data_IF_786269720985
#
_entry.id   IF_786269720985
#
_cell.length_a   1.000
_cell.length_b   1.000
_cell.length_c   1.000
_cell.angle_alpha   90.00
_cell.angle_beta   90.00
_cell.angle_gamma   90.00
#
_symmetry.space_group_name_H-M   'P 1'
#
loop_
_entity.id
_entity.type
_entity.pdbx_description
1 polymer ?
#
# COMPACT_ATOMS: atom_id res chain seq x y z
N UNK A 1 8.69 -2.05 -10.40
CA UNK A 1 9.80 -3.66 -9.55
C UNK A 1 10.03 -3.60 -8.57
N UNK A 2 10.17 -2.78 -7.82
CA UNK A 2 11.34 -2.47 -6.39
C UNK A 2 9.82 -2.81 -5.36
N UNK A 3 8.79 -2.07 -5.57
CA UNK A 3 7.88 -2.24 -4.37
C UNK A 3 7.35 -3.80 -4.35
N UNK A 4 7.09 -4.97 -5.51
CA UNK A 4 6.69 -6.06 -5.37
C UNK A 4 7.89 -6.67 -4.81
N UNK A 5 9.12 -6.88 -4.74
CA UNK A 5 9.94 -7.20 -4.19
C UNK A 5 10.04 -6.82 -2.58
N UNK A 6 9.57 -6.06 -1.86
CA UNK A 6 9.76 -5.47 -0.66
C UNK A 6 8.11 -6.21 0.26
N UNK A 7 7.10 -6.39 -0.72
CA UNK A 7 5.71 -6.81 0.42
C UNK A 7 5.87 -8.28 -0.59
N UNK A 8 5.43 -9.09 0.76
CA UNK A 8 5.03 -10.15 0.60
C UNK A 8 3.46 -10.74 1.46
N UNK A 9 3.21 -11.58 0.45
CA UNK A 9 1.27 -11.72 0.65
C UNK A 9 0.78 -10.86 0.26
N UNK A 10 0.85 -10.42 -1.24
CA UNK A 10 0.25 -9.56 -1.87
C UNK A 10 0.56 -9.54 -3.60
N UNK A 11 0.28 -11.13 -4.26
CA UNK A 11 1.24 -11.56 -5.51
C UNK A 11 0.63 -10.05 -6.55
N UNK A 12 -0.58 -9.81 -6.63
CA UNK A 12 -1.28 -9.17 -7.83
C UNK A 12 -1.35 -7.71 -7.35
N UNK A 13 0.10 -7.07 -7.19
CA UNK A 13 0.31 -6.01 -6.99
C UNK A 13 0.22 -5.36 -8.24
N UNK A 14 0.64 -5.48 -9.28
CA UNK A 14 0.85 -5.40 -10.72
C UNK A 14 -0.20 -5.50 -11.58
N UNK A 15 -1.45 -4.68 -10.74
CA UNK A 15 -2.68 -4.52 -11.93
C UNK A 15 -2.77 -3.37 -12.82
N UNK A 16 -3.53 -3.79 -14.02
CA UNK A 16 -2.99 -2.38 -14.91
C UNK A 16 -4.61 -1.69 -14.84
N UNK A 17 -5.42 -1.39 -13.73
CA UNK A 17 -5.95 -0.35 -13.35
C UNK A 17 -5.46 0.00 -11.71
N UNK A 18 -4.39 -0.58 -11.32
CA UNK A 18 -3.58 0.00 -9.90
C UNK A 18 -2.55 0.75 -10.29
N UNK A 19 -2.68 2.35 -9.95
CA UNK A 19 -1.76 3.20 -9.71
C UNK A 19 -1.17 3.49 -8.50
N UNK A 20 -0.48 3.56 -8.42
CA UNK A 20 0.74 3.97 -7.24
C UNK A 20 0.51 5.62 -6.88
N UNK A 21 0.03 5.39 -5.02
CA UNK A 21 -0.36 7.14 -5.12
C UNK A 21 0.61 7.15 -4.23
N UNK A 22 0.68 6.69 -2.96
CA UNK A 22 1.58 6.98 -2.00
C UNK A 22 2.13 5.87 -0.87
N UNK A 23 3.30 5.93 -0.59
CA UNK A 23 3.79 4.72 0.48
C UNK A 23 4.46 5.68 1.60
N UNK A 24 4.45 4.92 2.58
CA UNK A 24 4.80 5.62 3.61
C UNK A 24 4.68 5.03 4.90
N UNK A 25 5.50 5.83 6.63
CA UNK A 25 4.78 5.32 7.37
C UNK A 25 3.96 5.85 8.36
N UNK A 26 3.48 5.19 9.15
CA UNK A 26 2.32 5.69 9.57
C UNK A 26 2.01 4.46 10.97
N UNK A 27 1.44 5.34 11.95
CA UNK A 27 0.94 4.34 13.20
C UNK A 27 -0.25 4.08 13.12
N UNK A 28 -0.54 2.79 13.63
CA UNK A 28 -1.95 2.20 13.18
C UNK A 28 -2.20 2.07 15.14
N UNK A 29 -3.51 2.23 14.89
CA UNK A 29 -3.73 1.87 16.67
C UNK A 29 -4.11 0.70 16.82
N UNK A 30 -4.20 0.23 17.72
CA UNK A 30 -4.58 -1.59 17.94
C UNK A 30 -5.04 -1.28 19.70
N UNK A 31 -5.65 -2.23 20.50
CA UNK A 31 -5.69 -2.50 21.67
C UNK A 31 -5.30 -2.50 22.43
N UNK A 32 -4.00 -2.50 22.02
CA UNK A 32 -2.78 -2.28 23.02
C UNK A 32 -1.61 -1.27 22.87
N UNK A 33 -2.00 -0.58 22.51
CA UNK A 33 -1.75 0.87 21.72
C UNK A 33 -1.41 1.06 20.14
N UNK A 34 -0.13 1.73 19.80
CA UNK A 34 -0.11 2.22 18.46
C UNK A 34 1.47 1.96 18.09
N UNK A 35 1.36 1.29 16.86
CA UNK A 35 2.18 0.43 15.98
C UNK A 35 3.00 1.30 15.05
N UNK A 36 4.28 1.12 14.24
CA UNK A 36 4.68 1.60 13.11
C UNK A 36 4.45 0.30 12.57
N UNK A 37 3.81 1.14 10.96
CA UNK A 37 3.78 0.44 10.34
C UNK A 37 4.06 1.21 8.82
N UNK A 38 4.08 0.06 7.64
CA UNK A 38 4.50 0.67 6.15
C UNK A 38 3.05 0.68 6.01
N UNK A 39 2.84 1.73 5.22
CA UNK A 39 1.19 1.80 4.45
C UNK A 39 1.23 2.41 3.04
N UNK A 40 0.60 1.44 1.83
CA UNK A 40 1.14 1.41 0.53
C UNK A 40 -0.52 2.02 0.05
N UNK A 41 -0.59 3.34 -0.05
CA UNK A 41 -1.97 3.78 -0.69
C UNK A 41 -1.91 3.26 -2.58
N UNK A 42 -3.09 2.77 -2.98
CA UNK A 42 -2.96 2.96 -4.52
C UNK A 42 -4.53 3.49 -4.82
N UNK A 43 -5.20 3.41 -5.68
CA UNK A 43 -6.52 4.07 -6.33
C UNK A 43 -7.20 3.27 -6.01
N UNK A 44 -7.10 1.90 -5.89
CA UNK A 44 -8.13 0.99 -5.29
C UNK A 44 -7.71 0.14 -4.44
N UNK A 45 -6.93 0.54 -3.76
CA UNK A 45 -6.64 -0.11 -2.47
C UNK A 45 -5.67 0.69 -1.43
N UNK A 46 -5.80 0.50 0.14
CA UNK A 46 -5.06 0.77 0.72
C UNK A 46 -4.34 -0.57 1.48
N UNK A 47 -3.04 -0.83 1.37
CA UNK A 47 -2.51 -1.72 2.23
C UNK A 47 -1.50 -1.11 3.24
N UNK A 48 -1.67 -2.09 4.60
CA UNK A 48 -1.17 -1.79 5.47
C UNK A 48 -0.08 -3.39 6.05
N UNK A 49 0.58 -3.20 6.65
CA UNK A 49 1.88 -4.05 6.29
C UNK A 49 2.73 -4.00 7.29
N UNK A 50 3.16 -5.17 8.26
CA UNK A 50 4.41 -5.46 9.49
C UNK A 50 5.67 -5.67 8.76
N UNK A 51 6.63 -5.64 9.41
CA UNK A 51 7.91 -5.55 9.49
C UNK A 51 8.17 -7.06 9.36
N UNK A 52 8.83 -7.68 8.29
CA UNK A 52 9.51 -9.05 8.65
C UNK A 52 11.06 -8.71 9.58
N UNK A 53 10.99 -9.97 10.27
CA UNK A 53 12.45 -10.21 11.04
C UNK A 53 13.33 -11.15 10.94
N UNK A 54 13.91 -11.23 9.68
CA UNK A 54 14.75 -12.01 8.53
C UNK A 54 15.80 -11.24 8.66
N UNK A 55 16.58 -10.08 9.05
CA UNK A 55 17.56 -9.12 8.54
C UNK A 55 17.52 -8.90 7.36
N UNK A 56 16.55 -8.63 6.32
CA UNK A 56 16.06 -7.98 5.23
C UNK A 56 14.64 -6.87 5.85
N UNK A 57 14.53 -5.74 5.10
CA UNK A 57 13.51 -4.37 5.57
C UNK A 57 12.64 -4.89 4.22
N UNK A 58 11.78 -6.29 5.04
CA UNK A 58 10.75 -6.48 3.90
C UNK A 58 9.49 -6.65 4.76
N UNK A 59 8.25 -6.38 3.79
CA UNK A 59 6.81 -5.87 4.61
C UNK A 59 5.74 -7.38 4.38
N UNK A 60 5.47 -7.79 5.33
CA UNK A 60 4.25 -8.94 5.09
C UNK A 60 3.02 -8.21 5.32
N UNK A 61 1.88 -8.33 4.08
CA UNK A 61 0.97 -7.50 3.72
C UNK A 61 -0.20 -7.64 5.10
N UNK A 62 -0.71 -7.30 6.12
CA UNK A 62 -1.50 -7.83 7.31
C UNK A 62 -2.82 -7.71 6.85
N UNK A 63 -3.28 -6.59 6.24
CA UNK A 63 -4.64 -6.22 5.64
C UNK A 63 -4.50 -5.28 4.67
N UNK A 64 -5.86 -5.29 4.24
CA UNK A 64 -6.34 -4.40 3.21
C UNK A 64 -7.37 -3.47 3.43
N UNK A 65 -7.68 -2.56 2.86
CA UNK A 65 -9.07 -1.29 2.92
C UNK A 65 -9.09 -0.58 1.72
N UNK A 66 -10.39 -1.83 0.56
CA UNK A 66 -10.91 -1.23 -0.57
C UNK A 66 -10.78 0.60 -0.55
N UNK A 67 -10.84 1.32 -1.56
CA UNK A 67 -10.95 3.03 -1.65
C UNK A 67 -12.18 2.87 -2.24
N UNK A 68 -12.63 1.98 -2.49
CA UNK A 68 -14.32 1.97 -2.58
C UNK A 68 -15.41 1.90 -1.35
N UNK A 69 -16.05 2.73 -1.41
CA UNK A 69 -17.10 3.04 0.29
C UNK A 69 -16.27 3.54 1.43
N UNK A 70 -14.84 4.06 0.82
CA UNK A 70 -14.08 3.98 2.12
C UNK A 70 -14.64 5.34 2.68
N UNK A 71 -14.60 5.80 3.90
CA UNK A 71 -14.61 6.62 4.39
C UNK A 71 -13.63 7.32 5.22
N UNK A 72 -13.27 8.82 5.42
CA UNK A 72 -11.63 9.14 5.89
C UNK A 72 -12.62 10.70 6.98
N UNK A 73 -12.28 10.46 7.80
CA UNK A 73 -12.61 11.41 9.28
C UNK A 73 -11.12 11.06 10.01
N UNK A 74 -11.24 13.17 10.27
CA UNK A 74 -10.45 13.44 11.24
C UNK A 74 -11.07 12.86 12.70
N UNK A 75 -10.40 12.48 13.63
CA UNK A 75 -9.97 12.52 14.76
C UNK A 75 -9.28 13.42 15.84
N UNK A 76 -10.14 13.46 17.25
CA UNK A 76 -9.29 14.07 17.72
C UNK A 76 -8.08 13.39 18.08
N UNK A 77 -7.10 13.80 19.15
CA UNK A 77 -6.05 12.93 19.56
C UNK A 77 -5.86 11.97 20.45
N UNK A 78 -5.70 10.65 19.97
CA UNK A 78 -5.87 9.42 21.15
C UNK A 78 -4.34 9.34 21.36
N UNK A 79 -4.86 8.94 22.75
CA UNK A 79 -3.81 8.10 23.50
C UNK A 79 -2.13 9.27 23.79
N UNK A 80 -2.79 10.52 23.88
CA UNK A 80 -1.34 11.47 23.63
C UNK A 80 -0.84 11.92 22.20
N UNK A 81 -1.12 11.04 21.36
CA UNK A 81 -0.50 10.97 19.78
C UNK A 81 -1.83 12.06 19.12
N UNK A 82 -1.41 13.08 18.23
CA UNK A 82 -1.62 14.38 17.51
C UNK A 82 -2.09 13.64 16.06
N UNK A 83 -2.42 14.55 15.09
CA UNK A 83 -2.32 14.05 13.99
C UNK A 83 -3.37 12.58 13.31
N UNK A 84 -3.99 12.45 14.15
CA UNK A 84 -5.23 11.08 13.82
C UNK A 84 -5.87 11.16 12.54
N UNK A 85 -6.43 10.01 12.25
CA UNK A 85 -7.40 9.96 11.45
C UNK A 85 -7.83 8.36 11.37
N UNK A 86 -9.24 8.57 11.40
CA UNK A 86 -10.24 7.04 10.69
C UNK A 86 -10.61 6.86 9.54
N UNK A 87 -10.27 5.40 9.54
CA UNK A 87 -10.43 5.15 8.07
C UNK A 87 -11.51 4.03 7.98
N UNK A 88 -12.49 3.99 7.37
CA UNK A 88 -13.45 3.34 8.31
C UNK A 88 -14.46 2.73 6.83
N UNK A 89 -14.48 1.90 6.25
CA UNK A 89 -15.36 0.81 5.65
C UNK A 89 -16.60 -0.13 5.81
N UNK A 90 -17.37 -1.03 4.78
CA UNK A 90 -18.22 -1.82 5.67
C UNK A 90 -17.41 -2.92 6.51
N UNK A 91 -16.05 -2.98 6.14
CA UNK A 91 -15.78 -4.21 6.56
C UNK A 91 -14.42 -4.11 8.17
N UNK A 92 -14.19 -3.08 8.03
CA UNK A 92 -12.90 -2.34 9.08
C UNK A 92 -13.38 -1.21 9.18
N UNK A 93 -12.34 -0.92 10.26
CA UNK A 93 -12.75 0.28 10.59
C UNK A 93 -11.19 0.75 11.31
N UNK A 94 -10.13 1.29 10.95
CA UNK A 94 -8.75 1.71 11.25
C UNK A 94 -7.98 3.37 11.88
N UNK A 95 -7.95 3.30 12.89
CA UNK A 95 -7.15 4.75 13.70
C UNK A 95 -6.12 4.88 12.92
N UNK A 96 -5.23 5.19 12.45
CA UNK A 96 -3.78 5.65 12.24
C UNK A 96 -3.65 7.22 13.03
N UNK A 97 -2.46 7.39 13.03
CA UNK A 97 -1.78 8.76 13.25
C UNK A 97 -0.38 8.93 12.04
N UNK A 98 -0.26 10.43 11.77
CA UNK A 98 1.08 10.32 10.71
C UNK A 98 1.49 10.72 11.80
N UNK A 99 3.25 10.88 11.21
CA UNK A 99 4.43 11.59 12.45
C UNK A 99 4.48 13.04 12.56
N UNK A 100 3.55 14.18 11.74
CA UNK A 100 4.02 15.13 12.01
C UNK A 100 2.73 15.85 11.02
N UNK A 101 2.07 17.03 11.21
CA UNK A 101 1.01 17.88 10.50
C UNK A 101 1.29 18.17 8.93
N UNK A 102 2.55 17.98 8.34
CA UNK A 102 2.90 17.75 7.20
C UNK A 102 2.62 16.80 6.50
N UNK A 103 2.88 15.48 7.07
CA UNK A 103 2.65 14.12 6.77
C UNK A 103 0.89 13.91 6.71
N UNK A 104 0.52 14.47 7.68
CA UNK A 104 -0.74 14.31 8.60
C UNK A 104 -1.70 14.63 6.73
N UNK A 105 -1.53 16.15 6.40
CA UNK A 105 -1.96 16.57 5.30
C UNK A 105 -1.85 16.15 4.16
N UNK A 106 -0.64 15.91 3.87
CA UNK A 106 -0.18 14.44 2.76
C UNK A 106 -1.50 13.33 2.90
N UNK A 107 -1.22 12.69 3.70
CA UNK A 107 -2.25 11.52 3.50
C UNK A 107 -3.91 11.67 3.36
N UNK A 108 -3.99 12.88 4.31
CA UNK A 108 -5.25 12.86 4.32
C UNK A 108 -6.07 13.64 3.17
N UNK A 109 -4.85 14.58 2.11
CA UNK A 109 -5.64 15.26 0.63
C UNK A 109 -5.35 13.83 -0.03
N UNK A 110 -4.77 12.92 -0.16
CA UNK A 110 -4.56 11.60 -0.97
C UNK A 110 -5.50 10.71 -0.87
N UNK A 111 -5.90 10.74 0.31
CA UNK A 111 -7.17 9.76 0.57
C UNK A 111 -8.14 10.29 0.02
N UNK A 112 -8.38 11.41 0.33
CA UNK A 112 -9.66 12.18 0.32
C UNK A 112 -9.97 12.07 -1.29
N UNK A 113 -8.88 12.16 -2.01
CA UNK A 113 -8.94 12.35 -3.23
C UNK A 113 -9.27 10.98 -3.98
N UNK A 114 -8.87 9.94 -3.61
CA UNK A 114 -8.94 8.68 -3.85
C UNK A 114 -10.36 8.50 -3.50
N UNK A 115 -11.12 8.93 -2.32
CA UNK A 115 -12.66 8.45 -2.16
C UNK A 115 -13.17 8.87 -3.08
N UNK A 116 -13.13 10.12 -3.57
CA UNK A 116 -14.03 11.47 -4.38
C UNK A 116 -13.72 10.27 -6.07
N UNK A 117 -12.42 9.95 -6.34
CA UNK A 117 -12.52 9.42 -7.34
C UNK A 117 -13.29 8.31 -7.09
N UNK A 118 -13.06 7.40 -6.56
CA UNK A 118 -13.98 6.44 -6.63
C UNK A 118 -15.69 6.41 -6.54
N UNK A 119 -15.87 7.47 -5.73
CA UNK A 119 -17.39 7.43 -5.94
C UNK A 119 -18.21 7.97 -7.40
N UNK A 120 -17.22 8.77 -8.03
CA UNK A 120 -17.58 8.90 -9.74
C UNK A 120 -17.53 7.98 -10.43
N UNK A 121 -16.25 7.18 -10.05
CA UNK A 121 -16.29 5.94 -11.26
C UNK A 121 -17.32 4.92 -10.98
N UNK A 122 -18.41 5.22 -9.55
CA UNK A 122 -19.47 4.04 -9.18
C UNK A 122 -20.75 4.89 -9.37
N UNK A 123 -20.83 6.01 -9.33
CA UNK A 123 -21.77 7.02 -10.31
C UNK A 123 -21.57 7.42 -11.70
N UNK A 124 -21.08 7.19 -12.40
CA UNK A 124 -20.64 7.40 -13.81
C UNK A 124 -20.98 5.60 -14.65
N UNK A 125 -20.72 4.10 -13.86
CA UNK A 125 -21.17 3.27 -14.00
C UNK A 125 -22.73 3.02 -13.96
N UNK A 126 -23.32 4.12 -13.04
CA UNK A 126 -24.80 3.18 -12.57
C UNK A 126 -25.64 4.35 -13.86
N UNK A 127 -24.59 5.55 -14.23
CA UNK A 127 -26.00 6.61 -15.38
C UNK A 127 -25.09 5.68 -16.94
N UNK A 128 -24.58 4.35 -16.91
CA UNK A 128 -24.17 4.26 -18.36
C UNK A 128 -24.59 2.11 -18.41
N UNK A 129 -25.69 2.20 -17.57
CA UNK A 129 -26.01 0.56 -17.82
C UNK A 129 -26.86 0.69 -19.01
N UNK A 130 -26.67 0.34 -20.09
CA UNK A 130 -26.99 -0.15 -21.52
C UNK A 130 -25.92 -0.51 -22.50
N UNK A 131 -24.67 -1.51 -22.13
CA UNK A 131 -24.44 -2.51 -22.75
C UNK A 131 -23.60 -3.53 -22.11
N UNK A 132 -23.81 -4.32 -22.49
CA UNK A 132 -23.81 -6.16 -22.29
C UNK A 132 -22.02 -6.20 -22.81
N UNK A 133 -21.17 -6.40 -21.99
CA UNK A 133 -19.81 -6.91 -22.64
C UNK A 133 -19.85 -8.10 -22.31
N UNK A 134 -20.10 -8.88 -23.19
CA UNK A 134 -19.11 -10.48 -22.80
C UNK A 134 -18.28 -11.23 -22.74
N UNK A 135 -17.78 -11.86 -21.52
CA UNK A 135 -17.27 -12.85 -21.43
C UNK A 135 -15.96 -13.41 -22.57
N UNK A 136 -14.70 -13.15 -22.41
CA UNK A 136 -14.23 -13.99 -23.08
C UNK A 136 -12.78 -14.33 -22.30
N UNK A 137 -12.97 -16.22 -22.15
CA UNK A 137 -11.98 -16.40 -21.55
C UNK A 137 -11.00 -17.14 -22.49
N UNK A 138 -9.71 -17.21 -21.81
CA UNK A 138 -8.61 -17.84 -22.76
C UNK A 138 -7.38 -18.38 -22.13
N UNK A 139 -8.36 -20.00 -22.64
CA UNK A 139 -7.16 -20.85 -21.68
C UNK A 139 -5.36 -20.86 -22.50
N UNK A 140 -4.21 -21.01 -21.40
CA UNK A 140 -2.92 -21.00 -21.79
C UNK A 140 -2.74 -22.72 -20.68
N UNK A 141 -2.40 -23.94 -21.86
CA UNK A 141 -1.54 -24.67 -21.06
C UNK A 141 -0.25 -24.77 -20.27
N UNK A 142 -0.09 -26.66 -19.37
CA UNK A 142 0.74 -26.50 -18.96
C UNK A 142 1.71 -26.80 -19.88
N UNK A 143 3.40 -26.60 -18.83
CA UNK A 143 4.53 -27.03 -19.10
C UNK A 143 5.17 -27.79 -18.01
N UNK A 144 5.84 -29.09 -17.72
CA UNK A 144 6.18 -29.78 -16.70
C UNK A 144 8.05 -29.66 -17.56
N UNK A 145 8.76 -29.16 -17.06
CA UNK A 145 10.13 -29.93 -16.92
C UNK A 145 11.16 -29.60 -15.77
N UNK A 146 11.63 -31.14 -15.60
CA UNK A 146 12.42 -30.88 -13.97
C UNK A 146 13.73 -31.02 -14.49
N UNK A 147 14.95 -30.62 -13.38
CA UNK A 147 16.57 -30.78 -13.34
C UNK A 147 16.88 -30.30 -12.18
N UNK A 148 18.26 -30.81 -12.03
CA UNK A 148 19.00 -31.73 -11.08
C UNK A 148 20.41 -30.70 -10.52
N UNK A 149 20.40 -31.04 -9.72
CA UNK A 149 22.00 -30.77 -8.67
C UNK A 149 22.97 -29.26 -9.38
N UNK A 150 22.63 -28.76 -7.77
CA UNK A 150 24.21 -28.51 -7.30
C UNK A 150 24.66 -27.36 -6.59
N UNK A 151 24.85 -27.76 -5.29
CA UNK A 151 25.20 -27.06 -4.16
C UNK A 151 26.49 -26.23 -4.52
N UNK A 152 26.36 -25.04 -4.32
CA UNK A 152 27.36 -24.03 -4.42
C UNK A 152 27.50 -23.39 -3.51
N UNK A 153 28.50 -23.25 -2.24
CA UNK A 153 28.61 -22.11 -1.45
C UNK A 153 29.39 -21.06 -1.92
N UNK A 154 28.08 -20.08 -2.35
CA UNK A 154 28.70 -18.72 -2.57
C UNK A 154 28.50 -18.16 -1.33
N UNK A 155 29.50 -17.50 -0.70
CA UNK A 155 30.14 -16.39 -0.14
C UNK A 155 28.84 -15.46 -0.14
N UNK A 156 27.89 -14.65 0.89
CA UNK A 156 27.28 -13.96 0.81
C UNK A 156 28.08 -12.50 0.52
N UNK A 157 27.35 -12.24 -0.68
CA UNK A 157 27.39 -10.54 -1.01
C UNK A 157 27.02 -9.95 -0.34
N UNK A 158 27.69 -8.50 0.55
CA UNK A 158 27.56 -8.00 0.99
C UNK A 158 26.26 -6.93 0.23
N UNK A 159 25.09 -7.16 0.23
CA UNK A 159 24.27 -6.51 -0.38
C UNK A 159 24.41 -5.03 -0.37
N UNK A 160 25.16 -4.47 -1.08
CA UNK A 160 25.05 -3.12 -0.90
C UNK A 160 23.18 -2.54 -0.94
N UNK A 161 22.89 -2.04 0.39
CA UNK A 161 21.35 -2.24 0.46
C UNK A 161 21.16 -0.58 -0.52
N UNK A 162 20.75 -1.50 -1.28
CA UNK A 162 19.69 -0.13 -2.02
C UNK A 162 18.57 0.85 -1.40
N UNK A 163 18.81 1.76 -0.96
CA UNK A 163 18.55 2.69 -0.38
C UNK A 163 16.94 3.31 -1.07
N UNK A 164 15.88 2.14 -1.01
CA UNK A 164 14.58 2.07 -1.44
C UNK A 164 14.09 3.13 -0.66
N UNK A 165 13.28 3.87 -1.09
CA UNK A 165 12.44 4.88 -0.83
C UNK A 165 11.39 4.18 0.14
N UNK A 166 11.17 2.98 0.67
CA UNK A 166 10.56 2.20 1.08
C UNK A 166 11.74 2.20 2.64
N UNK A 167 12.70 2.10 2.41
CA UNK A 167 13.76 2.21 3.40
C UNK A 167 13.50 3.29 4.12
N UNK A 168 14.18 4.64 3.33
CA UNK A 168 13.75 6.13 3.76
C UNK A 168 12.28 6.22 4.73
N UNK A 169 11.46 6.11 3.88
CA UNK A 169 9.99 5.91 4.50
C UNK A 169 9.95 5.40 5.82
N UNK A 170 10.41 4.22 5.87
CA UNK A 170 10.84 3.30 7.55
C UNK A 170 11.59 4.05 8.26
N UNK A 171 12.57 4.33 8.25
CA UNK A 171 13.78 4.77 9.23
C UNK A 171 13.50 6.49 9.53
N UNK A 172 12.98 7.38 8.58
CA UNK A 172 12.22 8.47 8.96
C UNK A 172 11.10 8.91 9.05
N UNK A 173 10.22 8.04 9.18
CA UNK A 173 8.61 8.37 9.14
C UNK A 173 7.99 9.17 8.45
N UNK A 174 8.37 9.29 7.30
CA UNK A 174 8.02 9.86 6.36
C UNK A 174 7.14 8.98 5.51
N UNK A 175 6.55 9.49 4.35
CA UNK A 175 5.82 8.80 3.02
C UNK A 175 6.36 9.71 1.95
N UNK A 176 6.48 8.94 0.70
CA UNK A 176 6.54 9.34 -0.74
C UNK A 176 5.77 9.68 -1.52
N UNK A 177 5.05 10.20 -2.03
CA UNK A 177 4.04 10.38 -3.42
C UNK A 177 4.39 9.76 -4.54
N UNK A 178 3.80 9.09 -5.58
CA UNK A 178 3.77 9.39 -7.29
C UNK A 178 4.23 10.24 -7.70
N UNK A 179 3.47 11.61 -7.30
CA UNK A 179 4.42 12.68 -8.44
C UNK A 179 5.85 13.08 -7.21
N UNK A 180 6.29 12.96 -6.02
CA UNK A 180 7.51 12.80 -5.84
C UNK A 180 8.41 11.92 -6.20
N UNK A 181 7.93 10.36 -6.39
CA UNK A 181 9.10 10.18 -7.71
C UNK A 181 9.15 10.46 -8.53
N UNK A 182 8.24 10.92 -9.62
CA UNK A 182 8.43 11.54 -10.86
C UNK A 182 9.25 12.65 -10.77
N UNK A 183 9.25 13.49 -9.83
CA UNK A 183 9.76 14.72 -9.94
C UNK A 183 11.46 14.50 -9.77
N UNK A 184 11.91 13.19 -8.84
CA UNK A 184 12.80 12.45 -8.81
C UNK A 184 13.71 12.25 -10.01
N UNK A 185 12.71 12.28 -11.17
CA UNK A 185 13.74 11.26 -12.34
C UNK A 185 13.91 12.46 -13.60
N UNK A 186 13.79 13.71 -13.24
CA UNK A 186 13.79 15.07 -13.91
C UNK A 186 15.14 15.51 -13.86
#
# INVERSE_FOLDING_TARGET
MELQRSLIGFPNLLDKSRDFVREGCLLKFSRNGSHQHMFFLFSDILLYTTRVHNGQLRFKVQGQLSTSGLKVEKTEPKFGVSYCLALCNAEKHLVIAASSEREYTKWLGDLQKIVENAKNHQNGIHNSSSQSYKTLEEKYESSDDADDYSIQKSEKPITHHVNTSIHVCWHRNISISSQDLQLSIK
#
